data_IF_840086712969
#
_entry.id   IF_840086712969
#
_cell.length_a   1.000
_cell.length_b   1.000
_cell.length_c   1.000
_cell.angle_alpha   90.00
_cell.angle_beta   90.00
_cell.angle_gamma   90.00
#
_symmetry.space_group_name_H-M   'P 1'
#
loop_
_entity.id
_entity.type
_entity.pdbx_description
1 polymer ?
#
# COMPACT_ATOMS: atom_id res chain seq x y z
N UNK A 1 -5.26 6.02 -8.93
CA UNK A 1 -5.27 4.94 -7.67
C UNK A 1 -4.36 6.08 -7.07
N UNK A 2 -3.49 6.57 -7.06
CA UNK A 2 -2.67 7.77 -5.99
C UNK A 2 -4.09 9.29 -6.47
N UNK A 3 -4.07 9.70 -6.76
CA UNK A 3 -4.84 10.62 -7.21
C UNK A 3 -6.62 10.35 -6.13
N UNK A 4 -7.29 9.48 -6.46
CA UNK A 4 -8.22 9.29 -5.43
C UNK A 4 -7.76 8.92 -4.11
N UNK A 5 -6.54 8.04 -3.13
CA UNK A 5 -6.03 7.99 -2.20
C UNK A 5 -5.87 9.50 -1.65
N UNK A 6 -5.12 10.53 -2.87
CA UNK A 6 -4.33 11.59 -2.31
C UNK A 6 -6.08 11.97 -1.51
N UNK A 7 -6.88 12.46 -2.73
CA UNK A 7 -8.07 13.36 -2.63
C UNK A 7 -9.10 13.26 -1.25
N UNK A 8 -8.96 11.84 -0.76
CA UNK A 8 -9.71 11.34 0.40
C UNK A 8 -8.64 11.84 1.69
N UNK A 9 -7.34 11.66 1.48
CA UNK A 9 -6.29 12.13 2.84
C UNK A 9 -6.60 13.86 2.67
N UNK A 10 -6.74 14.75 1.66
CA UNK A 10 -6.75 16.14 1.75
C UNK A 10 -8.09 16.37 2.61
N UNK A 11 -9.34 15.70 1.71
CA UNK A 11 -10.60 16.23 2.05
C UNK A 11 -11.41 15.70 3.47
N UNK A 12 -10.26 14.13 4.33
CA UNK A 12 -10.81 14.33 5.81
C UNK A 12 -9.73 15.11 6.82
N UNK A 13 -8.55 15.81 6.03
CA UNK A 13 -7.90 16.16 7.13
C UNK A 13 -6.53 15.04 7.83
N UNK A 14 -6.58 14.25 6.98
CA UNK A 14 -5.48 13.55 7.74
C UNK A 14 -3.78 14.01 7.24
N UNK A 15 -3.22 13.89 7.98
CA UNK A 15 -1.78 14.07 8.51
C UNK A 15 -0.77 13.51 7.66
N UNK A 16 -0.93 12.65 6.20
CA UNK A 16 -0.61 11.68 5.20
C UNK A 16 -0.19 12.27 4.41
N UNK A 17 0.92 11.33 4.25
CA UNK A 17 1.54 12.19 2.81
C UNK A 17 1.19 10.97 1.48
N UNK A 18 0.94 10.96 0.58
CA UNK A 18 0.86 9.63 -0.88
C UNK A 18 2.25 9.88 -1.59
N UNK A 19 2.65 9.09 -1.88
CA UNK A 19 3.93 9.23 -2.65
C UNK A 19 3.72 7.87 -3.90
N UNK A 20 3.54 7.90 -5.17
CA UNK A 20 4.10 7.02 -6.03
C UNK A 20 5.01 6.21 -6.31
N UNK A 21 5.08 5.42 -6.98
CA UNK A 21 6.32 4.89 -7.46
C UNK A 21 7.10 6.01 -8.58
N UNK A 22 8.57 6.10 -8.67
CA UNK A 22 9.91 5.61 -7.70
C UNK A 22 9.76 6.35 -6.48
N UNK A 23 9.41 5.77 -5.56
CA UNK A 23 9.60 6.28 -3.95
C UNK A 23 10.37 5.27 -3.36
N UNK A 24 11.58 5.28 -2.49
CA UNK A 24 12.16 4.18 -2.04
C UNK A 24 11.59 4.08 -0.45
N UNK A 25 11.43 3.03 0.34
CA UNK A 25 11.14 2.18 1.29
C UNK A 25 12.55 1.79 1.91
N UNK A 26 12.98 2.14 3.37
CA UNK A 26 13.92 1.43 3.60
C UNK A 26 13.24 0.80 5.09
N UNK A 27 14.13 -0.24 5.39
CA UNK A 27 13.00 -0.85 6.23
C UNK A 27 13.92 -0.69 7.40
N UNK A 28 15.20 -0.61 7.43
CA UNK A 28 16.41 0.09 8.29
C UNK A 28 16.93 1.11 8.16
N UNK A 29 18.24 1.06 8.81
CA UNK A 29 18.94 2.55 8.50
C UNK A 29 20.13 1.89 8.00
N UNK A 30 20.31 0.82 7.24
CA UNK A 30 20.87 0.30 6.21
C UNK A 30 20.12 0.28 4.65
N UNK A 31 20.43 2.25 3.91
CA UNK A 31 20.25 2.14 2.55
C UNK A 31 20.23 1.18 1.80
N UNK A 32 20.98 0.44 1.80
CA UNK A 32 21.16 -0.76 0.97
C UNK A 32 20.32 -1.48 0.42
N UNK A 33 19.14 -1.43 1.53
CA UNK A 33 17.53 -2.60 1.22
C UNK A 33 16.70 -2.05 0.65
N UNK A 34 15.87 -1.43 -0.10
CA UNK A 34 14.75 -0.95 -0.07
C UNK A 34 13.96 -1.32 -1.04
N UNK A 35 13.12 -1.37 -0.93
CA UNK A 35 11.55 -1.30 -2.21
C UNK A 35 10.82 -0.15 -2.62
N UNK A 36 10.24 0.02 -3.68
CA UNK A 36 9.79 0.89 -4.17
C UNK A 36 8.04 0.85 -4.79
N UNK A 37 7.32 0.91 -3.83
CA UNK A 37 6.16 0.37 -3.42
C UNK A 37 5.08 1.17 -4.73
N UNK A 38 4.47 0.97 -5.61
CA UNK A 38 3.44 1.44 -6.30
C UNK A 38 2.90 2.66 -5.83
N UNK A 39 2.43 2.50 -4.81
CA UNK A 39 1.43 3.42 -3.49
C UNK A 39 2.06 3.65 -2.32
N UNK A 40 2.92 4.22 -1.36
CA UNK A 40 2.94 4.61 0.10
C UNK A 40 2.30 5.71 0.62
N UNK A 41 1.70 5.43 1.32
CA UNK A 41 0.95 6.19 2.27
C UNK A 41 1.70 6.35 3.87
N UNK A 42 2.62 7.34 4.09
CA UNK A 42 3.07 7.91 5.56
C UNK A 42 2.46 8.38 6.23
N UNK A 43 2.00 8.46 7.22
CA UNK A 43 1.50 9.21 8.50
C UNK A 43 2.58 9.71 9.51
N UNK A 44 3.57 9.16 9.58
CA UNK A 44 4.57 10.40 10.60
C UNK A 44 5.65 10.35 9.52
N UNK A 45 5.93 11.57 9.48
CA UNK A 45 6.36 12.33 8.70
C UNK A 45 8.17 12.46 9.22
N UNK A 46 8.18 12.37 10.59
CA UNK A 46 9.57 11.76 10.73
C UNK A 46 10.37 10.40 10.07
N UNK A 47 9.70 9.50 9.63
CA UNK A 47 10.12 8.76 8.62
C UNK A 47 10.20 9.24 7.59
N UNK A 48 9.97 10.28 6.96
CA UNK A 48 10.45 10.93 5.39
C UNK A 48 11.98 11.86 5.45
N UNK A 49 12.74 11.51 4.59
CA UNK A 49 14.06 11.93 4.38
C UNK A 49 14.19 12.23 2.59
N UNK A 50 15.22 13.35 2.43
CA UNK A 50 15.26 13.36 0.71
C UNK A 50 15.32 12.39 0.37
N UNK A 51 15.58 11.40 0.81
CA UNK A 51 16.14 9.20 0.09
C UNK A 51 14.57 9.03 -0.06
N UNK A 52 13.58 9.01 0.73
CA UNK A 52 12.05 8.41 0.99
C UNK A 52 11.72 7.73 1.75
N UNK A 53 11.59 6.97 2.33
CA UNK A 53 11.08 6.80 3.62
C UNK A 53 11.65 5.88 4.67
N UNK A 54 12.36 6.37 5.65
CA UNK A 54 13.04 4.71 6.88
C UNK A 54 12.01 4.56 7.40
N UNK A 55 11.53 3.07 7.52
CA UNK A 55 10.40 2.38 8.38
C UNK A 55 9.16 2.36 7.56
N UNK A 56 8.24 1.67 8.11
CA UNK A 56 7.60 1.59 7.41
C UNK A 56 6.12 2.55 7.29
N UNK A 57 6.06 2.51 6.41
CA UNK A 57 4.65 3.47 5.35
C UNK A 57 2.96 2.53 6.38
N UNK A 58 2.52 3.57 6.34
CA UNK A 58 0.74 3.45 6.87
C UNK A 58 0.45 2.36 5.78
N UNK A 59 0.11 2.35 4.88
CA UNK A 59 -0.45 1.82 4.03
C UNK A 59 0.15 1.58 2.28
N UNK A 60 0.49 0.43 2.12
CA UNK A 60 0.89 0.10 1.12
C UNK A 60 -0.08 -0.55 -0.21
N UNK A 61 0.25 -0.06 -1.10
CA UNK A 61 -0.46 -0.74 -2.57
C UNK A 61 0.06 -0.62 -3.24
N UNK A 62 0.75 -2.38 -3.92
CA UNK A 62 1.84 -2.57 -4.94
C UNK A 62 0.48 -3.54 -6.12
N UNK A 63 0.46 -2.93 -7.23
CA UNK A 63 -0.24 -3.93 -8.66
C UNK A 63 1.01 -4.80 -9.36
N UNK A 64 0.55 -6.29 -9.16
CA UNK A 64 1.46 -7.23 -9.57
C UNK A 64 1.69 -7.19 -11.16
N UNK A 65 2.80 -7.63 -11.87
CA UNK A 65 2.54 -7.96 -12.71
C UNK A 65 2.99 -9.80 -12.58
N UNK A 66 3.40 -10.44 -13.79
CA UNK A 66 3.70 -12.02 -13.78
C UNK A 66 5.11 -12.00 -13.32
N UNK A 67 5.40 -10.81 -13.72
CA UNK A 67 6.85 -11.12 -13.32
C UNK A 67 7.17 -11.00 -11.67
N UNK A 68 6.73 -10.37 -11.02
CA UNK A 68 6.73 -9.79 -9.72
C UNK A 68 5.69 -10.45 -8.59
N UNK A 69 4.32 -11.13 -9.22
CA UNK A 69 3.73 -11.82 -8.49
C UNK A 69 3.93 -12.87 -7.04
N UNK A 70 5.58 -13.30 -7.51
CA UNK A 70 5.63 -14.53 -6.24
C UNK A 70 6.47 -13.57 -5.19
N UNK A 71 6.82 -12.74 -5.27
CA UNK A 71 7.53 -11.55 -5.34
C UNK A 71 6.73 -10.75 -3.46
N UNK A 72 5.57 -10.33 -4.01
CA UNK A 72 4.51 -9.40 -3.78
C UNK A 72 3.77 -10.07 -2.69
N UNK A 73 3.42 -11.36 -3.34
CA UNK A 73 2.70 -12.26 -2.07
C UNK A 73 3.64 -13.24 -1.41
N UNK A 74 4.50 -13.53 -1.32
CA UNK A 74 5.69 -13.82 -0.74
C UNK A 74 6.44 -12.88 0.47
N UNK A 75 7.75 -12.54 -0.59
CA UNK A 75 8.80 -12.30 0.23
C UNK A 75 7.96 -10.55 0.63
N UNK A 76 7.54 -9.53 -0.15
CA UNK A 76 7.21 -8.74 0.21
C UNK A 76 6.06 -8.03 1.28
N UNK A 77 5.24 -9.44 1.30
CA UNK A 77 4.41 -9.53 2.36
C UNK A 77 5.01 -9.77 3.44
N UNK A 78 5.60 -10.62 3.69
CA UNK A 78 6.55 -10.99 4.56
C UNK A 78 7.70 -9.25 5.55
N UNK A 79 8.03 -8.88 4.47
CA UNK A 79 8.57 -7.83 4.59
C UNK A 79 7.78 -6.74 5.34
N UNK A 80 7.06 -6.17 4.56
CA UNK A 80 5.58 -5.43 4.99
C UNK A 80 5.26 -5.93 6.28
N UNK A 81 4.47 -7.16 6.87
CA UNK A 81 4.14 -7.68 7.87
C UNK A 81 4.93 -7.56 9.16
N UNK A 82 5.90 -7.49 8.78
CA UNK A 82 7.44 -7.61 10.11
C UNK A 82 7.60 -6.22 10.39
N UNK A 83 7.98 -5.70 9.17
CA UNK A 83 8.44 -3.80 9.47
C UNK A 83 7.48 -3.27 10.08
N UNK A 84 5.78 -3.50 10.12
CA UNK A 84 4.77 -2.80 10.71
C UNK A 84 4.39 -1.79 9.77
N UNK A 85 3.54 -2.54 8.48
CA UNK A 85 2.78 -1.32 7.67
C UNK A 85 1.10 -1.76 8.21
N UNK A 86 0.46 -1.10 8.65
CA UNK A 86 -0.80 -1.63 8.55
C UNK A 86 -1.68 -1.92 8.01
N UNK A 87 -1.70 -1.66 6.76
CA UNK A 87 -2.50 -2.40 5.71
C UNK A 87 -1.58 -2.29 4.42
N UNK A 88 -2.00 -3.38 4.16
CA UNK A 88 -1.26 -3.81 2.49
C UNK A 88 -2.41 -4.60 1.07
N UNK A 89 -2.10 -3.95 0.27
CA UNK A 89 -2.85 -4.35 -0.59
C UNK A 89 -2.70 -4.76 -2.17
N UNK A 90 -3.04 -5.71 -2.48
CA UNK A 90 -2.06 -6.72 -3.57
C UNK A 90 -3.23 -6.45 -4.60
N UNK A 91 -2.66 -5.67 -6.08
CA UNK A 91 -3.82 -5.36 -7.09
C UNK A 91 -3.10 -6.47 -8.58
N UNK A 92 -3.77 -7.62 -8.54
CA UNK A 92 -3.89 -8.40 -9.51
C UNK A 92 -4.56 -8.43 -10.41
N UNK A 93 -4.27 -7.44 -11.75
CA UNK A 93 -4.83 -7.06 -12.90
C UNK A 93 -5.33 -8.36 -13.30
N UNK A 94 -4.05 -9.52 -13.64
CA UNK A 94 -4.23 -10.44 -14.49
C UNK A 94 -5.56 -11.57 -14.17
N UNK A 95 -5.61 -11.40 -12.87
CA UNK A 95 -7.08 -12.56 -11.80
C UNK A 95 -7.99 -11.55 -11.51
N UNK A 96 -8.00 -10.38 -11.86
CA UNK A 96 -8.82 -9.49 -11.40
C UNK A 96 -9.42 -9.22 -10.14
N UNK A 97 -8.32 -8.86 -9.21
CA UNK A 97 -8.92 -9.48 -8.20
C UNK A 97 -7.34 -9.00 -7.22
N UNK A 98 -8.09 -8.20 -5.84
CA UNK A 98 -7.37 -7.34 -4.60
C UNK A 98 -7.17 -8.26 -3.86
N UNK A 99 -6.31 -8.44 -3.38
CA UNK A 99 -5.74 -8.88 -1.86
C UNK A 99 -5.78 -8.09 -0.60
N UNK A 100 -6.39 -7.87 0.40
CA UNK A 100 -6.17 -6.92 1.41
C UNK A 100 -5.39 -7.73 2.56
N UNK A 101 -4.27 -7.37 2.91
CA UNK A 101 -3.99 -7.51 4.40
C UNK A 101 -4.52 -7.06 5.37
N UNK A 102 -4.94 -6.76 6.12
CA UNK A 102 -5.55 -5.98 7.41
C UNK A 102 -4.23 -6.21 8.59
N UNK A 103 -2.90 -5.80 8.99
CA UNK A 103 -2.25 -6.46 9.44
C UNK A 103 -2.45 -5.50 11.11
N UNK A 104 -3.16 -4.53 11.19
CA UNK A 104 -3.37 -3.73 12.45
C UNK A 104 -4.29 -4.58 13.20
N UNK A 105 -5.25 -4.82 12.59
CA UNK A 105 -6.27 -5.43 13.25
C UNK A 105 -6.48 -6.81 13.47
N UNK A 106 -5.50 -7.42 12.66
CA UNK A 106 -5.45 -8.95 13.57
C UNK A 106 -6.15 -9.92 12.68
N UNK A 107 -6.75 -9.59 11.25
CA UNK A 107 -7.91 -10.32 10.70
C UNK A 107 -7.37 -11.05 9.37
N UNK A 108 -8.06 -12.10 8.95
CA UNK A 108 -7.40 -12.99 7.82
C UNK A 108 -7.49 -11.88 6.21
N UNK A 109 -6.63 -12.19 5.74
CA UNK A 109 -6.52 -11.78 3.94
C UNK A 109 -8.31 -11.52 3.95
N UNK A 110 -8.62 -10.51 2.68
CA UNK A 110 -9.87 -10.40 2.13
C UNK A 110 -8.92 -10.45 0.60
N UNK A 111 -10.14 -11.25 -0.01
CA UNK A 111 -10.09 -11.21 -1.75
C UNK A 111 -11.59 -10.21 -1.96
N UNK A 112 -10.68 -9.33 -2.86
CA UNK A 112 -12.24 -8.95 -3.88
C UNK A 112 -11.89 -8.51 -4.87
N UNK A 113 -13.26 -9.10 -5.57
CA UNK A 113 -13.14 -9.43 -7.11
C UNK A 113 -13.31 -7.38 -7.31
N UNK A 114 -12.21 -7.40 -8.59
CA UNK A 114 -12.73 -5.65 -9.35
C UNK A 114 -13.52 -5.33 -9.48
N UNK A 115 -15.09 -5.99 -9.46
CA UNK A 115 -16.44 -5.24 -9.45
C UNK A 115 -17.01 -5.25 -8.16
N UNK A 116 -16.37 -5.21 -7.19
CA UNK A 116 -16.15 -5.18 -6.09
C UNK A 116 -16.15 -3.97 -5.07
N UNK A 117 -16.33 -3.13 -4.49
CA UNK A 117 -16.01 -1.62 -3.83
C UNK A 117 -15.10 -2.19 -2.38
N UNK A 118 -14.17 -1.92 -2.53
CA UNK A 118 -12.64 -1.86 -1.56
C UNK A 118 -12.91 -1.29 0.16
N UNK A 119 -13.17 -1.59 1.33
CA UNK A 119 -13.42 -0.39 2.06
C UNK A 119 -11.59 -0.42 2.47
N UNK A 120 -10.89 0.68 2.66
CA UNK A 120 -9.30 0.38 3.81
C UNK A 120 -10.10 0.21 5.42
N UNK A 121 -9.28 -0.06 5.66
CA UNK A 121 -9.13 -0.78 7.20
C UNK A 121 -9.12 0.25 8.26
N UNK A 122 -7.91 1.39 7.92
CA UNK A 122 -7.66 2.31 8.62
C UNK A 122 -7.69 3.32 8.22
N UNK A 123 -9.05 3.85 7.12
CA UNK A 123 -8.97 5.28 6.71
C UNK A 123 -10.43 4.94 6.23
N UNK A 124 -11.55 5.22 7.48
CA UNK A 124 -12.61 4.78 7.40
C UNK A 124 -13.46 6.25 5.95
N UNK A 125 -14.16 5.41 5.72
CA UNK A 125 -15.25 6.57 4.48
C UNK A 125 -14.15 6.37 3.40
N UNK A 126 -12.54 5.75 3.14
CA UNK A 126 -11.85 5.35 1.85
C UNK A 126 -12.30 4.07 1.30
N UNK A 127 -12.76 4.31 0.52
CA UNK A 127 -13.59 2.66 -0.64
C UNK A 127 -12.78 3.34 -2.19
N UNK A 128 -12.44 2.40 -2.82
CA UNK A 128 -11.79 2.15 -4.19
C UNK A 128 -12.68 0.79 -4.83
N UNK A 129 -13.21 1.64 -6.05
CA UNK A 129 -13.13 0.29 -6.92
C UNK A 129 -12.13 0.09 -8.28
N UNK A 130 -11.75 -0.59 -7.87
CA UNK A 130 -10.48 -0.96 -8.29
C UNK A 130 -10.76 -1.03 -10.05
N UNK A 131 -11.53 -1.81 -10.51
CA UNK A 131 -11.92 -1.50 -12.07
C UNK A 131 -12.08 -0.21 -12.53
N UNK A 132 -12.70 0.81 -11.99
CA UNK A 132 -12.60 2.13 -12.29
C UNK A 132 -11.48 2.82 -12.32
N UNK A 133 -10.84 2.89 -11.58
CA UNK A 133 -9.18 2.82 -11.96
C UNK A 133 -8.12 2.47 -12.84
N UNK A 134 -8.58 1.67 -12.93
CA UNK A 134 -7.87 0.82 -14.49
C UNK A 134 -8.38 0.57 -15.64
N UNK A 135 -9.38 1.84 -15.91
CA UNK A 135 -9.97 2.20 -17.09
C UNK A 135 -9.04 3.23 -17.56
#
# INVERSE_FOLDING_TARGET
>A
MRNIVKSYIEKNNWECEVYPSPFAVFFNKDEKIYVEPDISVICDKDKLNDRGCVGAPDFVIEVVSKSSRKMDYTTKNALYSDAGVREYWIVDPEKERTTIYYYEQDEAPMISLFTQTIQSGIYEGLEINISELLK
#
